data_IF_150913891038
#
_entry.id   IF_150913891038
#
_cell.length_a   1.000
_cell.length_b   1.000
_cell.length_c   1.000
_cell.angle_alpha   90.00
_cell.angle_beta   90.00
_cell.angle_gamma   90.00
#
_symmetry.space_group_name_H-M   'P 1'
#
loop_
_entity.id
_entity.type
_entity.pdbx_description
1 polymer ?
#
# COMPACT_ATOMS: atom_id res chain seq x y z
N UNK A 1 -25.55 18.07 58.47
CA UNK A 1 -24.75 18.92 57.19
C UNK A 1 -24.77 17.67 55.94
N UNK A 2 -25.91 17.47 55.30
CA UNK A 2 -25.79 16.83 54.18
C UNK A 2 -26.17 17.61 53.30
N UNK A 3 -25.24 17.92 52.16
CA UNK A 3 -25.47 18.87 51.37
C UNK A 3 -24.27 18.83 50.33
N UNK A 4 -22.68 18.78 50.55
CA UNK A 4 -21.51 19.06 50.04
C UNK A 4 -21.13 17.90 48.78
N UNK A 5 -21.61 16.90 49.50
CA UNK A 5 -20.62 15.72 48.80
C UNK A 5 -21.32 15.05 47.52
N UNK A 6 -22.98 15.96 47.48
CA UNK A 6 -23.75 15.34 45.96
C UNK A 6 -22.81 16.20 44.33
N UNK A 7 -22.64 17.87 45.07
CA UNK A 7 -22.13 18.52 43.55
C UNK A 7 -20.49 17.95 42.84
N UNK A 8 -19.97 16.86 43.85
CA UNK A 8 -18.41 16.46 43.50
C UNK A 8 -18.71 15.43 42.74
N UNK A 9 -19.34 14.73 43.48
CA UNK A 9 -19.75 13.54 42.51
C UNK A 9 -20.40 13.49 41.09
N UNK A 10 -21.14 14.74 40.58
CA UNK A 10 -21.90 14.84 39.71
C UNK A 10 -20.97 15.30 38.29
N UNK A 11 -19.81 16.09 39.32
CA UNK A 11 -18.73 16.59 38.29
C UNK A 11 -18.07 15.61 37.98
N UNK A 12 -17.36 14.78 39.16
CA UNK A 12 -16.64 13.82 38.12
C UNK A 12 -17.44 12.70 37.05
N UNK A 13 -18.57 12.72 37.51
CA UNK A 13 -19.45 11.63 35.88
C UNK A 13 -19.53 12.59 35.03
N UNK A 14 -19.43 13.56 34.85
CA UNK A 14 -19.51 14.77 33.91
C UNK A 14 -18.15 14.72 33.56
N UNK A 15 -17.04 14.65 34.06
CA UNK A 15 -15.45 14.32 32.91
C UNK A 15 -15.14 13.57 33.06
N UNK A 16 -16.24 11.93 33.49
CA UNK A 16 -15.91 10.44 32.62
C UNK A 16 -16.65 10.35 31.19
N UNK A 17 -17.83 11.29 31.64
CA UNK A 17 -18.81 11.25 30.58
C UNK A 17 -18.18 12.11 28.90
N UNK A 18 -17.14 12.58 29.28
CA UNK A 18 -16.81 13.71 28.41
C UNK A 18 -15.91 13.01 28.00
N UNK A 19 -14.42 12.18 28.25
CA UNK A 19 -13.87 11.53 28.05
C UNK A 19 -13.95 10.05 27.36
N UNK A 20 -15.28 9.79 27.61
CA UNK A 20 -16.04 8.33 26.81
C UNK A 20 -16.43 8.50 25.41
N UNK A 21 -16.79 9.88 25.14
CA UNK A 21 -17.74 10.46 24.02
C UNK A 21 -17.38 11.31 22.89
N UNK A 22 -15.48 11.63 23.00
CA UNK A 22 -14.86 11.94 22.39
C UNK A 22 -14.44 12.11 20.27
N UNK A 23 -14.95 11.89 19.40
CA UNK A 23 -14.74 12.07 18.25
C UNK A 23 -13.09 13.01 18.44
N UNK A 24 -12.27 12.90 17.25
CA UNK A 24 -11.15 13.12 16.99
C UNK A 24 -10.97 15.24 16.60
N UNK A 25 -12.23 15.60 16.48
CA UNK A 25 -12.53 16.62 16.54
C UNK A 25 -12.66 18.27 17.93
N UNK A 26 -12.62 17.44 19.05
CA UNK A 26 -12.84 18.36 19.95
C UNK A 26 -11.57 18.30 20.83
N UNK A 27 -10.17 18.00 20.36
CA UNK A 27 -9.03 17.60 21.44
C UNK A 27 -8.51 19.38 21.66
N UNK A 28 -8.80 20.16 20.55
CA UNK A 28 -7.75 21.86 21.03
C UNK A 28 -9.20 22.42 22.17
N UNK A 29 -10.02 22.11 22.72
CA UNK A 29 -10.46 22.45 23.73
C UNK A 29 -10.41 22.18 25.20
N UNK A 30 -9.70 20.91 25.32
CA UNK A 30 -9.17 20.39 26.48
C UNK A 30 -7.96 21.44 27.57
N UNK A 31 -7.17 21.42 26.29
CA UNK A 31 -6.11 22.52 26.98
C UNK A 31 -6.68 23.80 27.39
N UNK A 32 -7.37 24.43 26.90
CA UNK A 32 -8.34 25.78 27.35
C UNK A 32 -9.02 25.47 28.63
N UNK A 33 -9.84 24.26 28.81
CA UNK A 33 -10.83 23.88 30.00
C UNK A 33 -9.20 23.93 30.84
N UNK A 34 -8.25 23.22 30.61
CA UNK A 34 -7.04 22.48 32.23
C UNK A 34 -6.34 23.94 32.37
N UNK A 35 -6.08 25.15 31.40
CA UNK A 35 -6.18 26.44 31.52
C UNK A 35 -6.87 27.31 32.30
N UNK A 36 -7.92 27.16 32.52
CA UNK A 36 -9.48 27.79 32.93
C UNK A 36 -9.13 27.39 34.50
N UNK A 37 -9.15 25.94 34.61
CA UNK A 37 -9.78 25.79 35.99
C UNK A 37 -7.74 25.58 37.15
N UNK A 38 -7.09 25.83 36.50
CA UNK A 38 -5.99 26.13 36.87
C UNK A 38 -5.56 27.96 37.48
N UNK A 39 -6.46 28.41 36.46
CA UNK A 39 -6.45 30.17 36.71
C UNK A 39 -8.05 30.16 37.58
N UNK A 40 -8.91 29.90 37.64
CA UNK A 40 -9.83 30.01 38.57
C UNK A 40 -9.80 29.79 39.59
N UNK A 41 -10.40 30.59 40.77
CA UNK A 41 -9.99 30.77 42.30
C UNK A 41 -10.60 29.38 42.83
N UNK A 42 -10.57 28.27 42.50
CA UNK A 42 -11.18 27.27 43.33
C UNK A 42 -9.70 26.41 44.14
N UNK A 43 -10.00 26.49 45.25
CA UNK A 43 -8.95 25.87 46.06
C UNK A 43 -8.85 24.27 46.11
N UNK A 44 -7.82 24.49 45.01
CA UNK A 44 -7.21 22.72 44.44
C UNK A 44 -6.55 22.40 45.52
N UNK A 45 -6.49 20.91 45.79
CA UNK A 45 -5.74 19.94 46.60
C UNK A 45 -4.09 20.29 45.87
N UNK A 46 -3.24 20.21 46.86
CA UNK A 46 -1.72 19.89 46.30
C UNK A 46 -1.82 18.71 45.21
N UNK A 47 -2.57 17.29 45.53
CA UNK A 47 -2.06 16.73 44.29
C UNK A 47 -3.20 16.82 43.06
N UNK A 48 -4.08 17.52 43.16
CA UNK A 48 -4.57 17.71 42.20
C UNK A 48 -3.77 18.82 40.96
N UNK A 49 -2.94 19.82 41.63
CA UNK A 49 -2.80 20.52 40.98
C UNK A 49 -1.40 19.99 40.14
N UNK A 50 -0.91 18.73 40.86
CA UNK A 50 0.48 18.46 40.47
C UNK A 50 -0.10 17.12 39.46
N UNK A 51 -1.40 16.47 39.29
CA UNK A 51 -1.95 15.86 38.56
C UNK A 51 -2.29 16.54 36.89
N UNK A 52 -2.65 17.70 37.06
CA UNK A 52 -3.12 18.83 36.41
C UNK A 52 -1.81 19.41 35.19
N UNK A 53 -0.26 19.71 36.15
CA UNK A 53 0.75 19.64 35.59
C UNK A 53 1.75 18.64 35.27
N UNK A 54 1.09 17.45 35.62
CA UNK A 54 1.66 16.57 34.87
C UNK A 54 1.22 15.96 33.74
N UNK A 55 -0.60 16.49 33.36
CA UNK A 55 -1.06 16.26 31.67
C UNK A 55 -0.77 17.36 31.26
N UNK A 56 -0.59 18.50 31.47
CA UNK A 56 -0.08 19.87 30.45
C UNK A 56 1.69 19.51 30.53
N UNK A 57 2.12 18.88 31.18
CA UNK A 57 3.60 18.31 30.45
C UNK A 57 3.56 17.32 29.15
N UNK A 58 2.35 16.49 29.95
CA UNK A 58 2.63 14.99 29.12
C UNK A 58 1.33 15.99 27.19
N UNK A 59 1.02 16.29 27.61
CA UNK A 59 0.32 17.47 26.45
C UNK A 59 1.53 18.09 25.61
N UNK A 60 2.38 18.84 26.61
CA UNK A 60 3.49 19.21 25.96
C UNK A 60 4.45 18.71 25.17
N UNK A 61 4.80 17.71 25.91
CA UNK A 61 5.61 16.63 25.26
C UNK A 61 5.19 15.98 24.05
N UNK A 62 3.85 15.88 24.23
CA UNK A 62 3.38 14.35 23.03
C UNK A 62 3.40 16.00 21.93
N UNK A 63 3.11 17.07 22.11
CA UNK A 63 2.97 18.39 21.05
C UNK A 63 4.75 18.54 20.80
N UNK A 64 5.32 18.28 21.47
CA UNK A 64 6.92 18.59 21.13
C UNK A 64 7.44 17.68 20.43
N UNK A 65 6.84 16.03 20.61
CA UNK A 65 7.25 14.94 20.01
C UNK A 65 6.97 14.81 18.94
N UNK A 66 5.40 15.09 18.28
CA UNK A 66 4.67 15.19 17.00
C UNK A 66 5.21 16.08 16.51
N UNK A 67 5.87 17.28 16.47
CA UNK A 67 6.04 18.52 15.65
C UNK A 67 7.41 18.83 15.84
N UNK A 68 8.52 17.67 16.22
CA UNK A 68 9.56 17.84 15.75
C UNK A 68 9.79 17.69 14.18
N UNK A 69 10.42 18.64 13.49
CA UNK A 69 10.68 18.51 12.28
C UNK A 69 11.92 17.27 11.89
N UNK A 70 11.82 16.29 11.24
CA UNK A 70 13.49 16.15 10.75
C UNK A 70 13.75 17.15 9.83
N UNK A 71 14.87 17.89 10.12
CA UNK A 71 15.53 18.73 8.93
C UNK A 71 15.54 18.07 7.51
N UNK A 72 15.61 16.95 7.42
CA UNK A 72 15.67 16.39 5.78
C UNK A 72 14.64 16.49 4.95
N UNK A 73 13.24 16.51 6.12
CA UNK A 73 11.75 16.61 6.01
C UNK A 73 11.61 17.62 5.43
N UNK A 74 11.23 18.60 5.49
CA UNK A 74 11.24 20.31 5.55
C UNK A 74 11.57 20.80 4.14
N UNK A 75 13.17 20.32 3.99
CA UNK A 75 13.81 20.37 2.89
C UNK A 75 13.12 20.23 1.83
N UNK A 76 12.72 18.82 1.75
CA UNK A 76 12.11 18.01 0.84
C UNK A 76 10.21 18.33 0.32
N UNK A 77 9.77 18.84 1.51
CA UNK A 77 8.27 19.12 1.67
C UNK A 77 7.95 20.63 0.20
N UNK A 78 9.06 21.68 0.79
CA UNK A 78 9.27 22.64 -0.22
C UNK A 78 9.45 22.74 -1.79
N UNK A 79 10.36 21.55 -1.61
CA UNK A 79 10.99 21.25 -3.10
C UNK A 79 9.56 20.62 -3.86
N UNK A 80 8.56 19.74 -3.03
CA UNK A 80 7.66 18.93 -3.36
C UNK A 80 6.22 19.68 -3.80
N UNK A 81 6.56 21.13 -2.87
CA UNK A 81 4.96 21.89 -3.41
C UNK A 81 4.42 22.86 -4.52
N UNK A 82 6.19 22.62 -5.08
CA UNK A 82 5.78 23.68 -6.57
C UNK A 82 6.46 22.49 -7.99
N UNK A 83 5.69 21.02 -7.60
CA UNK A 83 6.06 19.59 -8.71
C UNK A 83 4.92 20.64 -9.72
N UNK A 84 4.79 21.03 -10.63
CA UNK A 84 3.97 20.64 -12.04
C UNK A 84 4.74 19.62 -13.22
N UNK A 85 3.79 18.77 -13.14
CA UNK A 85 4.01 17.61 -13.77
C UNK A 85 3.36 17.98 -15.58
N UNK A 86 4.61 17.99 -16.01
CA UNK A 86 4.89 18.28 -17.45
C UNK A 86 4.39 17.35 -18.10
N UNK A 87 3.51 17.54 -19.12
CA UNK A 87 2.38 16.60 -19.74
C UNK A 87 3.20 15.60 -20.55
N UNK A 88 4.83 15.99 -20.65
CA UNK A 88 5.47 15.12 -21.13
C UNK A 88 5.94 13.98 -20.75
N UNK A 89 5.67 13.85 -19.27
CA UNK A 89 5.73 12.85 -17.72
C UNK A 89 4.37 11.52 -18.68
N UNK A 90 3.84 11.96 -18.91
CA UNK A 90 2.61 11.01 -18.99
C UNK A 90 2.33 10.39 -20.34
N UNK A 91 3.48 10.89 -21.57
CA UNK A 91 4.37 9.85 -22.55
C UNK A 91 4.16 8.46 -22.24
N UNK A 92 3.71 7.41 -22.98
CA UNK A 92 3.58 6.34 -22.57
C UNK A 92 4.95 5.72 -24.30
N UNK A 93 5.02 4.41 -23.87
CA UNK A 93 6.34 3.89 -24.52
C UNK A 93 6.38 2.72 -24.35
N UNK A 94 6.43 1.68 -25.63
CA UNK A 94 6.66 0.26 -25.83
C UNK A 94 8.25 -0.18 -25.09
N UNK A 95 8.77 -0.74 -23.97
CA UNK A 95 9.91 -1.72 -24.16
C UNK A 95 9.27 -3.25 -24.43
N UNK A 96 10.04 -3.94 -25.23
CA UNK A 96 10.07 -4.94 -25.60
C UNK A 96 8.23 -5.24 -26.28
N UNK A 97 7.72 -4.31 -26.48
CA UNK A 97 6.24 -4.88 -26.90
C UNK A 97 5.33 -4.60 -25.55
N UNK A 98 5.94 -4.43 -23.91
CA UNK A 98 4.77 -4.07 -23.01
C UNK A 98 5.19 -2.23 -23.01
N UNK A 99 4.05 -2.12 -22.20
CA UNK A 99 3.80 -0.42 -22.14
C UNK A 99 4.36 0.02 -20.91
N UNK A 100 4.80 1.21 -20.76
CA UNK A 100 5.92 1.85 -19.60
C UNK A 100 5.28 3.05 -19.73
N UNK A 101 5.78 4.18 -18.97
CA UNK A 101 5.89 5.50 -19.21
C UNK A 101 7.30 5.59 -19.77
N UNK A 102 7.03 6.85 -20.98
CA UNK A 102 8.41 7.64 -21.30
C UNK A 102 9.73 7.37 -20.52
N UNK A 103 9.14 8.21 -18.79
CA UNK A 103 10.03 8.29 -18.01
C UNK A 103 11.41 7.24 -17.66
N UNK A 104 10.03 5.59 -17.38
CA UNK A 104 10.61 4.52 -17.45
C UNK A 104 11.64 3.86 -18.46
N UNK A 105 10.63 4.20 -19.68
CA UNK A 105 11.43 4.11 -20.94
C UNK A 105 12.79 4.50 -21.45
N UNK A 106 12.62 5.70 -21.22
CA UNK A 106 14.10 6.84 -20.94
C UNK A 106 15.27 6.46 -20.43
N UNK A 107 15.13 5.56 -19.10
CA UNK A 107 16.01 5.35 -18.31
C UNK A 107 16.39 3.59 -18.31
N UNK A 108 15.45 3.05 -19.38
CA UNK A 108 15.07 1.55 -19.67
C UNK A 108 17.00 0.55 -19.29
N UNK A 109 17.84 1.04 -20.25
CA UNK A 109 18.83 0.55 -20.47
C UNK A 109 19.81 0.52 -18.80
N UNK A 110 19.60 1.52 -18.06
CA UNK A 110 20.14 1.70 -16.21
C UNK A 110 19.43 0.68 -15.52
N UNK A 111 17.83 0.27 -15.85
CA UNK A 111 16.96 -0.37 -15.27
C UNK A 111 17.52 -2.01 -15.67
N UNK A 112 17.61 -2.40 -17.04
CA UNK A 112 17.83 -3.47 -17.56
C UNK A 112 19.48 -3.65 -17.06
N UNK A 113 20.31 -2.80 -16.74
CA UNK A 113 21.57 -2.99 -16.60
C UNK A 113 21.68 -3.29 -15.05
N UNK A 114 20.96 -2.60 -13.94
CA UNK A 114 21.06 -3.05 -12.61
C UNK A 114 21.20 -4.16 -12.16
N UNK A 115 22.39 -4.07 -10.84
CA UNK A 115 23.18 -5.08 -10.37
C UNK A 115 22.98 -5.06 -9.27
N UNK A 116 22.04 -6.59 -9.04
CA UNK A 116 21.27 -7.17 -7.75
C UNK A 116 22.57 -7.97 -7.17
N UNK A 117 22.57 -8.00 -5.88
CA UNK A 117 23.32 -8.12 -4.79
C UNK A 117 22.36 -9.80 -4.41
N UNK A 118 23.77 -10.80 -3.93
CA UNK A 118 22.80 -12.04 -3.39
C UNK A 118 22.37 -12.15 -2.42
N UNK A 119 22.28 -11.12 -1.43
CA UNK A 119 21.16 -11.02 -0.31
C UNK A 119 20.39 -9.98 -0.37
N UNK A 120 19.91 -9.51 -1.77
CA UNK A 120 18.77 -8.90 -1.98
C UNK A 120 17.48 -9.33 -2.20
N UNK A 121 16.75 -9.21 -1.47
CA UNK A 121 14.84 -9.62 -1.38
C UNK A 121 13.93 -8.56 -2.77
N UNK A 122 13.38 -9.41 -3.11
CA UNK A 122 12.79 -8.66 -4.39
C UNK A 122 11.17 -8.84 -4.22
N UNK A 123 10.82 -7.68 -3.78
CA UNK A 123 8.94 -8.00 -4.07
C UNK A 123 8.41 -7.85 -5.38
N UNK A 124 8.15 -8.78 -5.89
CA UNK A 124 7.64 -8.78 -7.41
C UNK A 124 5.74 -8.53 -7.59
N UNK A 125 5.17 -7.89 -8.31
CA UNK A 125 3.67 -8.43 -8.35
C UNK A 125 3.20 -7.10 -9.57
N UNK A 126 2.40 -7.92 -10.23
CA UNK A 126 1.29 -7.34 -10.85
C UNK A 126 1.32 -5.88 -9.91
N UNK A 127 0.95 -4.58 -10.96
CA UNK A 127 0.31 -3.30 -10.67
C UNK A 127 -1.42 -3.54 -9.56
N UNK A 128 -1.29 -3.46 -7.86
CA UNK A 128 -2.32 -2.85 -7.41
C UNK A 128 -2.93 -4.75 -6.76
N UNK A 129 -2.30 -5.34 -6.32
CA UNK A 129 -2.03 -6.94 -6.58
C UNK A 129 -2.18 -6.86 -4.80
N UNK A 130 -1.60 -6.10 -4.28
CA UNK A 130 -1.06 -6.14 -2.72
C UNK A 130 0.58 -5.81 -2.42
N UNK A 131 1.09 -5.46 -3.01
CA UNK A 131 2.64 -4.84 -3.06
C UNK A 131 3.02 -4.86 -1.70
N UNK A 132 2.37 -3.56 -1.08
CA UNK A 132 2.55 -2.57 -0.04
C UNK A 132 2.53 -3.18 1.22
N UNK A 133 1.29 -3.61 1.18
CA UNK A 133 0.57 -5.06 2.22
C UNK A 133 1.96 -6.35 2.37
N UNK A 134 2.65 -6.97 1.56
CA UNK A 134 3.76 -7.39 1.49
C UNK A 134 4.86 -6.89 2.24
N UNK A 135 4.99 -5.66 1.56
CA UNK A 135 6.38 -4.64 1.86
C UNK A 135 6.52 -4.31 3.72
N UNK A 136 5.66 -4.11 4.04
CA UNK A 136 5.17 -4.17 5.41
C UNK A 136 5.27 -4.95 6.05
N UNK A 137 4.59 -6.18 5.63
CA UNK A 137 4.78 -7.40 6.25
C UNK A 137 6.27 -7.80 6.39
N UNK A 138 6.69 -7.82 5.09
CA UNK A 138 8.48 -8.54 5.57
C UNK A 138 9.47 -7.29 5.87
N UNK A 139 9.17 -5.99 6.09
CA UNK A 139 9.86 -5.02 6.49
C UNK A 139 9.83 -4.89 8.38
N UNK A 140 8.80 -6.15 8.55
CA UNK A 140 8.16 -5.61 10.06
C UNK A 140 9.00 -7.03 10.15
N UNK A 141 9.13 -8.18 9.78
CA UNK A 141 9.53 -9.48 9.78
C UNK A 141 11.42 -9.19 9.86
N UNK A 142 11.98 -8.35 9.00
CA UNK A 142 13.12 -8.54 9.06
C UNK A 142 13.76 -7.46 9.72
N UNK A 143 13.45 -6.28 10.48
CA UNK A 143 13.24 -5.73 11.93
C UNK A 143 12.56 -6.36 13.21
N UNK A 144 12.12 -7.63 13.40
CA UNK A 144 11.88 -8.04 14.71
C UNK A 144 10.48 -7.20 15.20
N UNK A 145 9.62 -6.69 14.56
CA UNK A 145 8.15 -6.40 14.89
C UNK A 145 8.38 -4.92 15.34
N UNK A 146 10.07 -4.34 15.18
CA UNK A 146 10.21 -3.00 15.67
C UNK A 146 9.48 -1.98 14.75
N UNK A 147 8.50 -1.12 15.08
CA UNK A 147 7.86 0.06 14.79
C UNK A 147 8.68 0.92 14.19
N UNK A 148 9.74 1.23 15.21
CA UNK A 148 10.59 2.33 14.85
C UNK A 148 10.75 2.40 13.64
N UNK A 149 11.78 1.06 13.52
CA UNK A 149 12.13 0.56 12.51
C UNK A 149 11.62 0.81 11.14
N UNK A 150 10.38 0.76 11.77
CA UNK A 150 9.02 0.53 9.78
C UNK A 150 8.83 1.69 9.67
N UNK A 151 9.13 2.88 10.98
CA UNK A 151 8.39 3.81 10.29
C UNK A 151 10.09 5.52 10.55
N UNK A 152 11.03 4.36 9.73
CA UNK A 152 12.25 5.04 9.68
C UNK A 152 11.97 6.25 8.57
N UNK A 153 10.91 5.52 7.29
CA UNK A 153 10.77 6.49 6.68
C UNK A 153 9.78 6.34 5.68
N UNK A 154 9.29 6.50 4.56
CA UNK A 154 8.00 6.16 3.91
C UNK A 154 7.97 4.41 3.08
N UNK A 155 7.02 4.14 2.95
CA UNK A 155 7.57 2.88 2.05
C UNK A 155 8.24 2.52 0.81
N UNK A 156 8.34 3.52 0.49
CA UNK A 156 8.96 3.58 -1.06
C UNK A 156 10.16 4.32 -0.96
N UNK A 157 11.05 4.53 -0.20
CA UNK A 157 11.90 4.77 0.47
C UNK A 157 12.92 3.60 0.77
N UNK A 158 11.85 3.10 1.99
CA UNK A 158 12.45 2.01 2.54
C UNK A 158 12.60 0.34 1.39
N UNK A 159 11.53 0.63 0.85
CA UNK A 159 11.95 -0.59 -0.46
C UNK A 159 11.70 0.14 -1.67
N UNK A 160 12.88 0.38 -2.19
CA UNK A 160 13.24 1.47 -3.42
C UNK A 160 12.30 0.28 -4.96
N UNK A 161 11.92 1.10 -5.35
CA UNK A 161 10.98 0.70 -7.17
C UNK A 161 11.51 1.03 -7.84
N UNK A 162 12.48 -0.26 -8.50
CA UNK A 162 13.23 -0.31 -9.20
C UNK A 162 13.15 0.13 -10.08
N UNK A 163 12.04 0.40 -11.14
CA UNK A 163 11.66 0.86 -12.35
C UNK A 163 11.04 2.45 -12.18
N UNK A 164 11.22 2.87 -10.96
CA UNK A 164 10.21 4.50 -10.94
C UNK A 164 11.37 5.43 -10.95
N UNK A 165 10.59 5.94 -12.05
CA UNK A 165 11.38 6.94 -12.54
C UNK A 165 10.75 8.27 -12.43
N UNK A 166 11.36 8.99 -11.35
CA UNK A 166 10.26 10.30 -10.66
C UNK A 166 11.31 11.52 -11.03
N UNK A 167 10.42 12.66 -11.57
CA UNK A 167 10.54 14.23 -12.17
C UNK A 167 11.82 14.49 -10.85
N UNK A 168 12.91 15.02 -11.14
CA UNK A 168 13.46 15.95 -10.19
C UNK A 168 12.82 16.96 -9.73
N UNK A 169 12.92 17.04 -8.50
CA UNK A 169 14.61 17.10 -7.58
C UNK A 169 14.37 14.98 -6.71
N UNK A 170 13.10 14.91 -7.03
CA UNK A 170 12.74 13.32 -6.51
C UNK A 170 14.11 12.13 -6.63
N UNK A 171 14.17 11.48 -6.34
CA UNK A 171 15.50 10.53 -6.48
C UNK A 171 14.47 9.19 -7.17
N UNK A 172 15.18 8.32 -8.35
CA UNK A 172 14.50 7.50 -8.54
C UNK A 172 14.82 6.02 -7.82
N UNK A 173 13.86 5.44 -8.04
CA UNK A 173 14.08 4.50 -7.17
C UNK A 173 15.63 3.14 -7.56
N UNK A 174 16.24 3.79 -8.79
CA UNK A 174 17.58 2.93 -8.83
C UNK A 174 18.75 3.43 -8.15
N UNK A 175 18.36 5.33 -8.22
CA UNK A 175 19.30 5.90 -7.44
C UNK A 175 19.30 5.56 -5.84
N UNK A 176 17.91 5.55 -5.55
CA UNK A 176 17.93 4.46 -3.80
C UNK A 176 18.07 3.53 -4.02
N UNK A 177 18.14 2.56 -4.76
CA UNK A 177 18.34 1.07 -4.87
C UNK A 177 20.16 1.32 -4.52
N UNK A 178 20.71 1.82 -4.99
CA UNK A 178 22.23 1.75 -5.45
C UNK A 178 22.59 2.74 -4.24
N UNK A 179 22.31 3.59 -3.81
CA UNK A 179 22.83 4.03 -2.78
C UNK A 179 22.93 2.90 -1.26
N UNK A 180 21.58 1.57 -1.05
CA UNK A 180 21.56 1.43 -0.19
C UNK A 180 21.91 0.71 0.39
N UNK A 181 22.49 0.53 1.40
CA UNK A 181 23.32 -0.87 1.91
C UNK A 181 22.33 -1.95 1.78
N UNK A 182 23.46 -3.22 1.56
CA UNK A 182 22.89 -4.72 2.22
C UNK A 182 22.90 -5.24 3.55
N UNK A 183 21.60 -5.86 4.02
CA UNK A 183 20.83 -6.18 3.13
C UNK A 183 19.87 -5.78 2.15
N UNK A 184 19.35 -5.70 1.01
CA UNK A 184 18.00 -4.38 0.31
C UNK A 184 17.16 -5.27 0.08
N UNK A 185 15.88 -4.63 0.38
CA UNK A 185 14.13 -4.55 0.11
C UNK A 185 13.92 -4.62 -1.24
N UNK A 186 14.24 -4.58 -2.25
CA UNK A 186 13.54 -4.08 -3.75
C UNK A 186 12.13 -4.08 -3.85
N UNK A 187 11.56 -3.27 -4.90
CA UNK A 187 9.72 -3.31 -5.56
C UNK A 187 10.44 -3.45 -6.70
N UNK A 188 9.19 -4.62 -7.36
CA UNK A 188 9.26 -4.30 -9.08
C UNK A 188 7.85 -4.52 -9.34
N UNK A 189 7.36 -4.10 -10.56
CA UNK A 189 6.16 -4.50 -11.22
C UNK A 189 6.48 -5.51 -12.52
N UNK A 190 7.73 -5.24 -12.87
CA UNK A 190 8.41 -5.55 -14.38
C UNK A 190 7.73 -7.11 -14.23
N UNK A 191 7.05 -7.31 -15.79
CA UNK A 191 7.40 -9.29 -15.88
C UNK A 191 8.24 -9.35 -16.03
N UNK A 192 8.47 -11.15 -15.76
CA UNK A 192 9.29 -11.85 -15.43
C UNK A 192 10.48 -11.73 -16.42
N UNK A 193 9.73 -11.64 -17.63
CA UNK A 193 10.83 -11.77 -18.72
C UNK A 193 11.20 -9.73 -18.55
N UNK A 194 11.10 -9.36 -18.28
CA UNK A 194 11.81 -7.87 -18.29
C UNK A 194 12.65 -7.38 -17.06
N UNK A 195 12.64 -8.59 -16.30
CA UNK A 195 13.35 -8.48 -14.82
C UNK A 195 15.09 -8.57 -15.12
N UNK A 196 15.64 -7.07 -14.60
CA UNK A 196 17.07 -7.26 -14.78
C UNK A 196 17.87 -8.56 -14.96
N UNK A 197 18.62 -9.20 -15.77
CA UNK A 197 19.28 -10.62 -15.61
C UNK A 197 19.76 -11.00 -14.59
N UNK A 198 20.33 -9.87 -13.46
CA UNK A 198 21.28 -9.66 -12.23
C UNK A 198 20.55 -10.72 -11.62
N UNK A 199 19.42 -10.69 -11.23
CA UNK A 199 18.29 -11.13 -10.28
C UNK A 199 18.59 -12.50 -10.11
N UNK A 200 18.52 -12.89 -11.71
CA UNK A 200 18.25 -14.63 -11.82
C UNK A 200 19.97 -14.67 -11.93
N UNK A 201 20.76 -14.35 -12.27
CA UNK A 201 22.08 -14.60 -12.22
C UNK A 201 22.83 -14.45 -10.61
N UNK A 202 22.31 -13.96 -9.84
CA UNK A 202 22.74 -13.48 -8.25
C UNK A 202 21.79 -14.50 -7.59
N UNK A 203 20.57 -15.21 -8.44
CA UNK A 203 19.76 -16.22 -6.82
C UNK A 203 19.28 -15.80 -5.96
N UNK A 204 18.65 -14.46 -6.30
CA UNK A 204 18.07 -13.19 -5.32
C UNK A 204 17.00 -14.46 -4.87
N UNK A 205 16.31 -14.18 -3.64
CA UNK A 205 14.93 -14.35 -3.04
C UNK A 205 13.85 -13.47 -3.74
N UNK A 206 12.73 -14.03 -4.28
CA UNK A 206 11.80 -13.08 -4.64
C UNK A 206 10.39 -13.94 -4.06
N UNK A 207 9.42 -12.49 -3.92
CA UNK A 207 8.01 -12.64 -3.30
C UNK A 207 7.13 -12.42 -4.16
N UNK A 208 6.97 -13.32 -4.94
CA UNK A 208 5.99 -13.07 -5.82
C UNK A 208 4.34 -13.00 -5.30
N UNK A 209 3.39 -11.37 -5.48
CA UNK A 209 2.10 -11.42 -4.69
C UNK A 209 1.09 -11.66 -6.30
N UNK A 210 0.66 -12.51 -6.27
CA UNK A 210 -0.93 -12.25 -7.45
C UNK A 210 -2.75 -11.92 -6.45
N UNK A 211 -2.99 -11.48 -7.74
CA UNK A 211 -4.59 -10.96 -6.65
C UNK A 211 -5.18 -11.19 -7.76
N UNK A 212 -6.32 -11.32 -7.78
CA UNK A 212 -7.20 -11.90 -9.09
C UNK A 212 -7.88 -10.54 -10.08
N UNK A 213 -7.97 -10.91 -10.97
CA UNK A 213 -8.07 -9.98 -12.22
C UNK A 213 -9.21 -9.03 -11.92
N UNK A 214 -10.57 -9.31 -11.77
CA UNK A 214 -11.49 -8.47 -11.65
C UNK A 214 -11.22 -7.54 -10.53
N UNK A 215 -10.62 -7.56 -9.16
CA UNK A 215 -10.23 -7.07 -8.34
C UNK A 215 -9.25 -5.94 -8.23
N UNK A 216 -8.28 -6.62 -9.24
CA UNK A 216 -6.89 -6.14 -9.93
C UNK A 216 -7.06 -4.58 -10.29
N UNK A 217 -7.96 -5.02 -11.56
CA UNK A 217 -8.60 -3.98 -12.48
C UNK A 217 -9.46 -2.74 -12.21
N UNK A 218 -10.17 -3.29 -10.66
CA UNK A 218 -11.48 -2.19 -10.32
C UNK A 218 -9.89 -1.39 -9.49
N UNK A 219 -9.01 -1.66 -8.91
CA UNK A 219 -7.67 -1.47 -7.91
C UNK A 219 -7.27 -0.25 -8.83
N UNK A 220 -6.78 -1.08 -9.93
CA UNK A 220 -5.89 -0.08 -10.97
C UNK A 220 -6.54 1.05 -11.66
N UNK A 221 -8.00 0.96 -12.13
CA UNK A 221 -8.90 1.94 -12.78
C UNK A 221 -8.86 2.87 -11.39
N UNK A 222 -9.37 2.51 -10.13
CA UNK A 222 -8.72 4.04 -9.30
C UNK A 222 -8.03 4.74 -8.68
N UNK A 223 -6.77 3.40 -9.27
CA UNK A 223 -5.55 4.11 -8.84
C UNK A 223 -4.64 4.96 -9.92
N UNK A 224 -4.94 4.60 -11.50
CA UNK A 224 -5.04 5.67 -12.53
C UNK A 224 -5.61 6.62 -12.55
N UNK A 225 -6.76 7.27 -11.69
CA UNK A 225 -7.50 7.94 -11.45
C UNK A 225 -6.90 9.07 -10.44
N UNK A 226 -6.31 8.52 -9.47
CA UNK A 226 -5.49 9.74 -8.46
C UNK A 226 -3.95 9.57 -8.60
N UNK A 227 -3.43 8.72 -9.12
CA UNK A 227 -1.98 8.66 -10.14
C UNK A 227 -2.05 10.08 -11.01
N UNK A 228 -1.48 10.84 -10.68
CA UNK A 228 -0.93 11.63 -11.88
C UNK A 228 0.32 11.77 -13.00
N UNK A 229 0.65 10.04 -12.24
CA UNK A 229 1.91 9.84 -13.46
C UNK A 229 1.36 8.59 -14.16
N UNK A 230 0.22 8.69 -14.22
CA UNK A 230 -0.28 7.23 -15.00
C UNK A 230 -1.15 8.02 -16.35
N UNK A 231 -1.28 7.48 -17.09
CA UNK A 231 -2.38 7.92 -18.74
C UNK A 231 -3.64 7.77 -17.70
N UNK A 232 -4.52 9.02 -18.18
CA UNK A 232 -5.91 8.90 -17.83
C UNK A 232 -6.52 7.69 -18.36
N UNK A 233 -7.45 6.87 -17.55
CA UNK A 233 -7.98 6.04 -17.45
C UNK A 233 -9.19 5.41 -18.42
N UNK A 234 -9.90 6.86 -18.57
CA UNK A 234 -10.93 7.00 -19.08
C UNK A 234 -12.56 6.73 -18.60
N UNK A 235 -13.24 6.33 -19.19
CA UNK A 235 -14.50 5.60 -18.55
C UNK A 235 -14.29 3.89 -18.05
N UNK A 236 -14.95 3.66 -17.14
CA UNK A 236 -14.83 2.36 -16.96
C UNK A 236 -14.96 1.25 -18.04
N UNK A 237 -15.93 1.42 -18.83
CA UNK A 237 -16.22 0.45 -19.93
C UNK A 237 -14.67 0.28 -20.87
N UNK A 238 -13.87 1.34 -20.86
CA UNK A 238 -12.61 1.41 -21.92
C UNK A 238 -11.29 0.97 -21.45
N UNK A 239 -11.53 1.07 -19.93
CA UNK A 239 -10.75 0.43 -18.88
C UNK A 239 -10.66 -0.89 -19.21
N UNK A 240 -11.89 -1.46 -19.00
CA UNK A 240 -12.43 -3.09 -18.97
C UNK A 240 -11.49 -3.43 -20.12
N UNK A 241 -11.60 -2.76 -21.80
CA UNK A 241 -11.38 -3.38 -22.59
C UNK A 241 -9.44 -2.94 -22.59
N UNK A 242 -9.33 -1.88 -22.53
CA UNK A 242 -7.78 -1.61 -22.29
C UNK A 242 -7.07 -3.56 -21.26
N UNK A 243 -7.17 -3.24 -20.40
CA UNK A 243 -6.86 -4.02 -19.05
C UNK A 243 -6.98 -6.09 -19.69
N UNK A 244 -8.22 -5.80 -20.27
CA UNK A 244 -8.25 -7.06 -20.97
C UNK A 244 -7.30 -7.27 -22.26
N UNK A 245 -7.46 -6.19 -23.35
CA UNK A 245 -6.27 -6.45 -24.58
C UNK A 245 -4.47 -6.81 -24.13
N UNK A 246 -4.41 -5.95 -23.01
CA UNK A 246 -2.96 -5.99 -22.00
C UNK A 246 -1.84 -5.90 -22.64
N UNK A 247 -2.28 -4.70 -23.72
CA UNK A 247 -1.13 -4.24 -25.05
C UNK A 247 -2.07 -3.14 -25.72
N UNK A 248 -1.45 -2.39 -25.85
CA UNK A 248 -2.09 -0.88 -27.19
C UNK A 248 -2.44 -2.09 -28.07
N UNK A 249 -3.22 -2.33 -28.81
CA UNK A 249 -3.64 -2.95 -29.86
C UNK A 249 -3.42 -1.87 -31.05
N UNK A 250 -3.04 -2.44 -32.21
CA UNK A 250 -2.39 -1.27 -33.28
C UNK A 250 -3.40 -2.07 -34.29
N UNK A 251 -3.89 -0.91 -34.83
CA UNK A 251 -4.29 -1.62 -36.93
C UNK A 251 -3.66 0.12 -37.28
N UNK A 252 -2.30 0.19 -37.93
CA UNK A 252 -1.73 0.96 -38.73
C UNK A 252 -2.83 1.03 -40.28
N UNK A 253 -4.31 1.93 -40.37
CA UNK A 253 -4.70 1.76 -41.54
C UNK A 253 -5.56 3.18 -41.54
N UNK A 254 -5.21 4.14 -42.12
CA UNK A 254 -6.30 5.81 -42.36
C UNK A 254 -6.31 6.79 -41.37
N UNK A 255 -6.44 7.80 -41.83
CA UNK A 255 -6.80 9.29 -41.99
C UNK A 255 -7.55 8.87 -40.08
N UNK A 256 -8.44 8.00 -40.28
CA UNK A 256 -9.06 7.73 -39.00
C UNK A 256 -8.25 7.13 -37.64
N UNK A 257 -7.25 6.84 -38.20
CA UNK A 257 -5.92 6.46 -37.02
C UNK A 257 -5.53 7.62 -36.44
N UNK A 258 -5.10 8.90 -36.86
CA UNK A 258 -4.67 10.02 -36.45
C UNK A 258 -5.67 10.47 -35.24
N UNK A 259 -7.33 10.37 -35.69
CA UNK A 259 -8.14 10.63 -34.61
C UNK A 259 -8.14 9.86 -33.43
N UNK A 260 -8.66 8.85 -33.50
CA UNK A 260 -7.95 7.40 -32.80
C UNK A 260 -6.96 6.98 -31.82
N UNK A 261 -5.40 7.87 -32.46
CA UNK A 261 -4.01 7.66 -31.78
C UNK A 261 -4.32 8.96 -30.57
N UNK A 262 -5.14 9.85 -30.85
CA UNK A 262 -5.37 10.70 -29.79
C UNK A 262 -5.89 9.59 -28.38
N UNK A 263 -6.67 8.89 -28.65
CA UNK A 263 -7.26 8.33 -27.83
C UNK A 263 -6.93 7.04 -26.97
N UNK A 264 -5.42 6.65 -27.04
CA UNK A 264 -5.36 5.52 -26.50
C UNK A 264 -4.99 5.51 -24.76
N UNK A 265 -5.83 4.42 -24.78
CA UNK A 265 -6.03 4.36 -23.38
C UNK A 265 -5.61 3.02 -23.17
N UNK A 266 -4.54 2.49 -21.64
CA UNK A 266 -3.26 2.01 -22.14
C UNK A 266 -3.32 1.83 -20.49
N UNK A 267 -2.39 0.27 -20.64
CA UNK A 267 -2.45 0.04 -19.27
C UNK A 267 -0.81 -0.16 -18.55
N UNK A 268 -0.15 0.06 -17.48
CA UNK A 268 1.29 0.34 -17.68
C UNK A 268 1.12 -1.29 -17.14
N UNK A 269 2.65 -1.99 -17.62
CA UNK A 269 3.15 -3.28 -17.31
C UNK A 269 2.44 -4.46 -18.02
N UNK A 270 2.02 -4.17 -18.88
CA UNK A 270 1.34 -4.78 -19.74
C UNK A 270 0.04 -6.01 -19.25
N UNK A 271 0.01 -7.41 -20.33
CA UNK A 271 -1.18 -8.09 -20.12
C UNK A 271 -1.13 -9.03 -18.62
N UNK A 272 -2.03 -8.32 -17.37
CA UNK A 272 -2.40 -9.26 -16.26
C UNK A 272 -1.66 -10.76 -16.33
N UNK A 273 -2.65 -11.03 -17.47
CA UNK A 273 -2.40 -12.94 -17.59
C UNK A 273 -1.13 -13.31 -18.02
N UNK A 274 -0.21 -12.69 -18.71
CA UNK A 274 1.02 -12.92 -19.08
C UNK A 274 1.84 -12.44 -17.79
N UNK A 275 1.24 -11.49 -17.30
CA UNK A 275 2.61 -11.09 -15.84
C UNK A 275 2.32 -12.39 -14.85
N UNK A 276 1.38 -13.22 -14.21
CA UNK A 276 1.00 -13.86 -13.53
C UNK A 276 1.69 -15.14 -14.06
N UNK A 277 0.90 -15.41 -15.69
CA UNK A 277 1.61 -16.46 -15.71
C UNK A 277 3.00 -17.01 -15.65
N UNK A 278 3.53 -15.61 -16.23
CA UNK A 278 5.38 -15.53 -16.72
C UNK A 278 5.60 -15.89 -15.26
N UNK A 279 5.37 -14.90 -14.22
CA UNK A 279 5.74 -15.26 -12.52
C UNK A 279 5.74 -16.89 -12.35
N UNK A 280 4.29 -17.51 -12.78
CA UNK A 280 3.93 -18.71 -12.10
C UNK A 280 4.83 -19.83 -12.77
N UNK A 281 5.48 -19.51 -14.11
CA UNK A 281 6.21 -20.30 -14.73
C UNK A 281 7.65 -20.53 -14.00
N UNK A 282 7.72 -19.36 -13.77
CA UNK A 282 9.39 -19.25 -13.07
C UNK A 282 9.50 -19.66 -11.58
N UNK A 283 8.85 -20.32 -10.86
CA UNK A 283 8.47 -20.28 -9.55
C UNK A 283 8.98 -21.75 -9.10
N UNK A 284 9.45 -22.04 -10.19
CA UNK A 284 9.56 -23.43 -9.83
C UNK A 284 11.03 -23.72 -10.18
N UNK A 285 11.78 -22.91 -11.16
CA UNK A 285 12.95 -22.54 -11.35
C UNK A 285 14.04 -21.54 -10.74
N UNK A 286 13.64 -20.65 -9.92
CA UNK A 286 14.05 -19.78 -8.91
C UNK A 286 13.49 -19.63 -8.16
N UNK A 287 14.08 -18.89 -6.73
CA UNK A 287 14.01 -19.07 -5.30
C UNK A 287 12.75 -18.02 -5.50
N UNK A 288 11.84 -18.59 -5.99
CA UNK A 288 9.92 -17.60 -5.53
C UNK A 288 9.04 -18.18 -4.61
N UNK A 289 8.68 -17.09 -3.39
CA UNK A 289 7.53 -17.56 -3.24
C UNK A 289 6.36 -16.86 -3.39
N UNK A 290 5.54 -17.55 -4.43
CA UNK A 290 4.60 -17.48 -4.61
C UNK A 290 2.76 -16.86 -3.86
N UNK A 291 2.42 -16.09 -3.74
CA UNK A 291 1.33 -15.58 -2.75
C UNK A 291 0.23 -15.25 -3.64
N UNK A 292 -0.99 -15.29 -2.79
CA UNK A 292 -2.07 -15.09 -3.55
C UNK A 292 -2.57 -13.62 -2.30
N UNK A 293 -2.98 -12.86 -2.99
CA UNK A 293 -3.44 -11.43 -1.87
C UNK A 293 -5.16 -12.10 -1.13
N UNK A 294 -5.79 -13.02 -2.02
CA UNK A 294 -6.93 -13.95 -1.18
C UNK A 294 -6.40 -14.77 -0.18
N UNK A 295 -5.65 -15.51 -0.57
CA UNK A 295 -5.32 -16.23 0.80
C UNK A 295 -4.86 -15.18 2.24
N UNK A 296 -3.82 -14.37 1.64
CA UNK A 296 -3.88 -13.84 2.35
C UNK A 296 -4.84 -12.97 3.61
N UNK A 297 -5.85 -12.43 2.92
CA UNK A 297 -7.32 -12.12 3.23
C UNK A 297 -8.06 -13.30 3.76
N UNK A 298 -8.00 -14.56 3.62
CA UNK A 298 -9.55 -14.92 3.79
C UNK A 298 -9.01 -15.77 5.32
N UNK A 299 -10.11 -15.93 5.47
CA UNK A 299 -10.47 -15.99 6.94
C UNK A 299 -10.86 -17.15 7.41
N UNK A 300 -10.46 -18.50 7.02
CA UNK A 300 -11.06 -19.76 7.21
C UNK A 300 -10.69 -20.37 8.69
N UNK A 301 -11.73 -21.54 9.49
CA UNK A 301 -11.47 -21.92 10.57
C UNK A 301 -10.80 -23.45 10.07
N UNK A 302 -10.27 -24.30 11.13
CA UNK A 302 -9.51 -25.78 10.56
C UNK A 302 -10.28 -26.14 9.89
N UNK A 303 -11.63 -26.45 9.95
CA UNK A 303 -12.68 -27.16 9.54
C UNK A 303 -13.22 -27.07 8.01
N UNK A 304 -13.02 -25.59 7.49
CA UNK A 304 -13.03 -25.54 5.74
C UNK A 304 -14.68 -24.66 5.87
N UNK A 305 -15.18 -24.37 7.08
CA UNK A 305 -16.57 -23.86 7.42
C UNK A 305 -16.31 -21.89 7.31
N UNK A 306 -17.27 -21.46 6.89
CA UNK A 306 -17.56 -20.05 7.07
C UNK A 306 -17.76 -19.52 8.75
N UNK A 307 -17.21 -18.28 9.23
CA UNK A 307 -17.77 -17.90 10.48
C UNK A 307 -19.13 -17.28 10.56
N UNK A 308 -20.37 -18.03 10.52
CA UNK A 308 -21.24 -17.44 10.72
C UNK A 308 -20.97 -17.37 12.80
N UNK A 309 -21.67 -16.21 13.29
CA UNK A 309 -21.43 -15.77 14.42
C UNK A 309 -21.23 -15.87 15.84
N UNK A 310 -20.18 -15.41 16.42
CA UNK A 310 -20.15 -15.39 17.80
C UNK A 310 -19.20 -14.09 18.23
N UNK A 311 -20.21 -13.03 18.93
CA UNK A 311 -19.45 -12.22 19.16
C UNK A 311 -18.21 -11.96 20.44
N UNK A 312 -18.00 -13.27 21.13
CA UNK A 312 -17.12 -13.37 22.27
C UNK A 312 -16.27 -13.88 21.75
N UNK A 313 -15.61 -14.49 20.36
CA UNK A 313 -14.67 -15.31 19.61
C UNK A 313 -13.61 -14.54 18.58
N UNK A 314 -14.02 -12.93 18.64
CA UNK A 314 -13.22 -12.14 18.03
C UNK A 314 -11.73 -12.28 17.77
N UNK A 315 -11.53 -12.54 19.01
CA UNK A 315 -9.89 -12.83 19.13
C UNK A 315 -9.22 -13.72 18.82
N UNK A 316 -9.82 -14.87 18.09
CA UNK A 316 -9.02 -15.65 17.28
C UNK A 316 -9.61 -16.18 16.16
N UNK A 317 -8.65 -14.87 15.16
CA UNK A 317 -8.89 -15.10 13.55
C UNK A 317 -7.95 -15.86 12.92
N UNK A 318 -7.90 -16.93 12.09
CA UNK A 318 -7.61 -17.90 11.56
C UNK A 318 -6.68 -16.78 10.64
N UNK A 319 -5.48 -15.77 10.90
CA UNK A 319 -5.28 -14.50 10.51
C UNK A 319 -4.22 -14.84 9.22
N UNK A 320 -4.33 -13.49 8.33
CA UNK A 320 -2.99 -13.35 7.58
C UNK A 320 -1.31 -14.25 8.08
N UNK A 321 -1.75 -14.16 9.42
CA UNK A 321 -0.78 -15.83 10.23
C UNK A 321 0.16 -16.92 9.11
N UNK A 322 -0.82 -17.43 8.20
CA UNK A 322 -0.39 -18.61 7.53
C UNK A 322 0.50 -17.70 6.26
N UNK A 323 -0.11 -17.42 5.98
CA UNK A 323 1.38 -16.30 4.46
C UNK A 323 1.88 -15.50 5.58
N UNK A 324 1.99 -14.84 6.53
CA UNK A 324 3.16 -14.76 7.32
C UNK A 324 4.18 -15.72 7.51
N UNK A 325 3.73 -16.70 8.06
CA UNK A 325 4.43 -17.79 8.57
C UNK A 325 4.88 -18.34 7.60
N UNK A 326 4.92 -18.40 5.95
CA UNK A 326 4.99 -18.57 4.65
C UNK A 326 6.62 -17.98 4.49
N UNK A 327 6.05 -16.77 4.21
CA UNK A 327 6.68 -15.48 4.37
C UNK A 327 8.65 -15.70 5.50
N UNK A 328 8.08 -15.76 7.05
CA UNK A 328 9.43 -16.28 7.23
C UNK A 328 9.65 -17.21 7.65
N UNK A 329 9.18 -18.44 7.12
CA UNK A 329 9.69 -19.79 6.60
C UNK A 329 10.89 -19.36 5.37
N UNK A 330 10.22 -18.72 4.50
CA UNK A 330 10.94 -18.34 3.14
C UNK A 330 12.78 -17.39 3.30
N UNK A 331 12.31 -16.53 4.06
CA UNK A 331 13.34 -15.43 4.45
C UNK A 331 14.33 -16.38 5.65
N UNK A 332 13.92 -17.19 6.17
CA UNK A 332 14.24 -17.52 7.13
C UNK A 332 14.80 -17.46 8.14
N UNK A 333 13.65 -16.78 9.05
CA UNK A 333 13.68 -16.25 10.16
C UNK A 333 12.43 -16.54 10.95
N UNK A 334 12.93 -16.70 12.44
CA UNK A 334 12.33 -17.06 13.68
C UNK A 334 11.83 -15.97 14.28
N UNK A 335 10.57 -16.09 14.62
CA UNK A 335 9.91 -14.95 15.73
C UNK A 335 9.29 -15.68 16.57
N UNK A 336 8.91 -14.75 17.88
CA UNK A 336 7.72 -14.65 19.01
C UNK A 336 6.62 -14.99 18.65
N UNK A 337 5.11 -15.56 19.01
CA UNK A 337 4.04 -15.70 18.48
C UNK A 337 3.91 -14.69 19.09
N UNK A 338 4.49 -13.50 19.66
CA UNK A 338 3.67 -12.02 20.46
C UNK A 338 4.14 -11.21 19.39
N UNK A 339 5.44 -11.33 18.45
CA UNK A 339 5.80 -10.73 17.40
C UNK A 339 5.21 -10.90 16.55
N UNK A 340 5.05 -12.08 16.39
CA UNK A 340 3.50 -12.22 15.00
C UNK A 340 2.06 -11.96 15.33
N UNK A 341 1.95 -11.64 15.98
CA UNK A 341 0.50 -11.32 16.49
C UNK A 341 0.84 -9.46 16.60
N UNK A 342 2.02 -8.83 16.87
CA UNK A 342 2.23 -7.62 16.30
C UNK A 342 2.38 -7.25 14.77
N UNK A 343 2.81 -8.09 13.80
CA UNK A 343 3.03 -7.75 12.71
C UNK A 343 1.37 -8.37 11.71
N UNK A 344 0.62 -9.17 12.46
CA UNK A 344 -0.97 -9.25 12.12
C UNK A 344 -1.51 -8.61 12.13
N UNK A 345 -1.33 -7.20 13.40
CA UNK A 345 -1.63 -6.10 13.89
C UNK A 345 -1.52 -4.85 12.37
N UNK A 346 -0.34 -4.69 12.74
CA UNK A 346 0.37 -3.56 12.40
C UNK A 346 0.08 -3.41 10.94
N UNK A 347 -0.29 -4.71 10.21
CA UNK A 347 0.45 -4.75 8.76
C UNK A 347 -1.37 -5.13 8.04
N UNK A 348 -2.13 -5.28 9.10
CA UNK A 348 -3.95 -4.60 9.06
C UNK A 348 -4.25 -3.60 8.06
N UNK A 349 -5.58 -3.48 7.66
CA UNK A 349 -5.66 -2.84 6.01
C UNK A 349 -5.95 -1.57 7.26
N UNK A 350 -6.58 -1.42 8.28
CA UNK A 350 -7.33 -0.39 9.18
C UNK A 350 -6.27 0.19 10.02
N UNK A 351 -5.31 -0.76 10.54
CA UNK A 351 -3.99 -0.10 10.76
C UNK A 351 -2.96 0.88 9.26
N UNK A 352 -2.88 0.07 8.49
CA UNK A 352 -1.86 0.43 7.52
C UNK A 352 -2.50 1.87 7.16
N UNK A 353 -4.04 1.98 6.61
CA UNK A 353 -4.55 3.08 5.48
C UNK A 353 -4.70 4.47 6.85
N UNK A 354 -4.02 4.40 8.33
CA UNK A 354 -3.66 5.58 9.11
C UNK A 354 -2.16 5.62 9.07
N UNK A 355 -1.57 4.97 8.47
CA UNK A 355 0.26 4.83 8.87
C UNK A 355 0.57 5.74 7.47
N UNK A 356 1.00 6.99 7.51
CA UNK A 356 1.60 7.79 6.58
C UNK A 356 2.67 6.80 5.96
N UNK A 357 3.31 6.72 6.44
CA UNK A 357 4.92 5.85 6.01
C UNK A 357 4.50 4.58 4.95
N UNK A 358 2.98 4.11 5.16
CA UNK A 358 2.88 3.51 4.47
C UNK A 358 1.20 3.68 3.11
N UNK A 359 0.47 4.53 3.19
CA UNK A 359 -0.92 5.15 2.82
C UNK A 359 -0.06 6.13 1.73
N UNK A 360 0.88 6.72 1.07
CA UNK A 360 1.34 7.21 0.48
C UNK A 360 0.75 8.95 0.70
N UNK A 361 0.39 9.50 1.66
CA UNK A 361 -0.07 10.23 1.79
C UNK A 361 1.02 11.85 2.02
N UNK A 362 2.03 11.17 1.85
CA UNK A 362 3.25 12.35 1.89
C UNK A 362 4.30 12.48 0.85
N UNK A 363 2.81 11.78 -0.36
CA UNK A 363 3.12 12.52 -1.84
C UNK A 363 2.49 13.48 -1.63
N UNK A 364 2.72 14.26 -2.69
CA UNK A 364 1.92 16.25 -3.12
C UNK A 364 0.97 15.38 -3.89
N UNK A 365 -0.29 16.23 -4.09
CA UNK A 365 -1.76 16.41 -4.46
C UNK A 365 -1.63 15.97 -6.13
N UNK A 366 0.01 16.40 -6.80
CA UNK A 366 0.38 16.88 -8.23
C UNK A 366 0.94 15.43 -8.45
N UNK A 367 1.08 13.99 -7.37
CA UNK A 367 1.80 12.99 -7.70
C UNK A 367 0.51 12.00 -7.80
N UNK A 368 -0.05 12.61 -6.56
CA UNK A 368 -0.83 11.15 -5.87
C UNK A 368 -2.28 12.44 -5.31
N UNK A 369 -3.37 12.28 -6.06
CA UNK A 369 -4.69 12.92 -5.69
C UNK A 369 -5.45 12.52 -4.68
N UNK A 370 -5.33 11.95 -3.15
CA UNK A 370 -6.20 11.33 -2.20
C UNK A 370 -7.52 11.33 -2.15
N UNK A 371 -7.59 12.79 -2.89
CA UNK A 371 -9.36 13.01 -3.28
C UNK A 371 -10.22 12.37 -4.12
N UNK A 372 -9.14 12.30 -4.86
CA UNK A 372 -10.30 11.34 -6.02
C UNK A 372 -10.11 9.90 -5.59
N UNK A 373 -9.26 9.25 -5.32
CA UNK A 373 -9.95 8.06 -4.51
C UNK A 373 -7.90 8.08 -3.41
N UNK A 374 -8.46 7.13 -2.51
CA UNK A 374 -7.32 6.78 -1.43
C UNK A 374 -6.53 5.94 -1.79
N UNK A 375 -4.80 5.93 -1.82
CA UNK A 375 -4.28 4.33 -1.99
C UNK A 375 -5.09 3.26 -1.30
N UNK A 376 -4.89 3.48 0.07
CA UNK A 376 -5.64 2.37 0.71
C UNK A 376 -7.49 2.54 0.75
N UNK A 377 -7.56 1.83 -0.25
CA UNK A 377 -8.82 2.39 -0.76
C UNK A 377 -10.34 1.36 -0.10
N UNK A 378 -10.09 0.35 -0.11
CA UNK A 378 -11.34 -1.11 0.67
C UNK A 378 -10.38 -1.95 1.15
N UNK A 379 -9.21 -2.59 0.94
CA UNK A 379 -8.59 -3.44 0.84
C UNK A 379 -9.30 -5.14 1.25
N UNK A 380 -10.29 -5.36 0.20
CA UNK A 380 -10.54 -6.45 0.30
C UNK A 380 -11.29 -7.23 -0.80
N UNK A 381 -11.00 -8.72 -1.33
CA UNK A 381 -11.43 -9.07 -2.28
C UNK A 381 -12.95 -9.21 -2.55
N UNK A 382 -13.16 -9.55 -3.97
CA UNK A 382 -14.75 -8.92 -4.14
C UNK A 382 -15.86 -8.15 -4.36
N UNK A 383 -14.70 -7.06 -4.22
CA UNK A 383 -15.20 -5.66 -4.66
C UNK A 383 -15.89 -5.27 -5.78
N UNK A 384 -15.15 -6.26 -6.82
CA UNK A 384 -15.67 -6.14 -8.22
C UNK A 384 -16.80 -6.24 -8.40
N UNK A 385 -17.42 -6.94 -7.94
CA UNK A 385 -19.31 -7.32 -7.73
C UNK A 385 -19.68 -5.86 -7.71
N UNK A 386 -19.41 -4.54 -6.83
CA UNK A 386 -19.71 -3.40 -7.02
C UNK A 386 -19.36 -2.81 -7.96
N UNK A 387 -19.36 -3.52 -9.19
CA UNK A 387 -18.24 -2.22 -10.70
C UNK A 387 -18.74 -3.02 -11.63
N UNK A 388 -18.96 -4.11 -11.51
CA UNK A 388 -18.62 -4.73 -12.93
C UNK A 388 -20.19 -5.15 -13.52
N UNK A 389 -21.10 -4.95 -14.35
CA UNK A 389 -22.60 -5.29 -14.57
C UNK A 389 -22.45 -6.56 -15.05
N UNK A 390 -23.73 -7.15 -14.94
CA UNK A 390 -23.78 -8.77 -15.14
C UNK A 390 -23.20 -8.90 -16.68
N UNK A 391 -23.36 -8.01 -17.35
CA UNK A 391 -22.92 -8.31 -18.95
C UNK A 391 -21.45 -8.19 -19.08
N UNK A 392 -20.72 -7.34 -18.13
CA UNK A 392 -19.25 -7.31 -18.20
C UNK A 392 -18.16 -8.15 -17.57
N UNK A 393 -19.60 -8.73 -16.44
CA UNK A 393 -18.68 -9.79 -15.82
C UNK A 393 -18.64 -10.90 -16.77
N UNK A 394 -19.52 -11.28 -17.23
CA UNK A 394 -19.83 -12.66 -17.87
C UNK A 394 -19.05 -12.44 -19.43
N UNK A 395 -18.72 -11.15 -20.18
CA UNK A 395 -17.67 -10.97 -21.04
C UNK A 395 -16.17 -11.28 -20.38
N UNK A 396 -15.88 -10.88 -19.57
CA UNK A 396 -14.59 -10.86 -18.92
C UNK A 396 -14.23 -12.21 -18.55
N UNK A 397 -15.11 -13.28 -17.55
CA UNK A 397 -15.12 -14.48 -17.98
C UNK A 397 -14.67 -15.20 -18.85
N UNK A 398 -15.51 -15.02 -19.56
CA UNK A 398 -15.50 -15.72 -21.10
C UNK A 398 -13.96 -15.33 -21.87
N UNK A 399 -13.63 -13.91 -21.87
CA UNK A 399 -11.78 -13.78 -22.22
C UNK A 399 -10.98 -14.51 -21.11
N UNK A 400 -11.25 -14.46 -19.67
CA UNK A 400 -10.54 -15.21 -18.91
C UNK A 400 -10.37 -16.36 -19.10
N UNK A 401 -11.20 -17.11 -19.23
CA UNK A 401 -11.47 -18.90 -19.16
C UNK A 401 -10.41 -18.88 -20.65
N UNK A 402 -10.39 -17.97 -21.84
CA UNK A 402 -9.52 -18.50 -22.85
C UNK A 402 -7.85 -17.74 -22.68
N UNK A 403 -7.85 -17.05 -21.95
CA UNK A 403 -6.18 -16.83 -21.85
C UNK A 403 -5.95 -17.56 -20.69
N UNK A 404 -6.68 -17.91 -19.70
CA UNK A 404 -6.05 -18.76 -18.67
C UNK A 404 -6.11 -20.12 -18.98
N UNK A 405 -6.72 -20.97 -20.02
CA UNK A 405 -7.29 -22.24 -20.14
C UNK A 405 -5.90 -23.24 -20.02
N UNK A 406 -4.59 -22.98 -20.28
CA UNK A 406 -3.36 -23.86 -20.30
C UNK A 406 -3.04 -23.68 -19.03
N UNK A 407 -3.27 -22.32 -18.02
CA UNK A 407 -2.42 -22.36 -16.85
C UNK A 407 -3.34 -23.16 -15.89
N UNK A 408 -2.20 -24.04 -14.90
CA UNK A 408 -2.84 -24.36 -13.87
C UNK A 408 -2.80 -23.32 -12.33
N UNK A 409 -2.76 -22.71 -13.03
CA UNK A 409 -2.78 -21.12 -11.91
C UNK A 409 -4.49 -20.98 -11.85
N UNK A 410 -4.89 -20.88 -10.11
CA UNK A 410 -6.48 -20.83 -10.12
C UNK A 410 -6.66 -19.83 -9.00
N UNK A 411 -7.51 -18.78 -9.28
CA UNK A 411 -7.45 -17.50 -8.50
C UNK A 411 -9.04 -17.94 -7.69
N UNK A 412 -9.40 -17.48 -6.83
CA UNK A 412 -10.49 -17.23 -6.29
C UNK A 412 -10.90 -15.55 -5.88
N UNK A 413 -12.30 -15.46 -6.83
CA UNK A 413 -12.61 -14.12 -6.72
C UNK A 413 -13.57 -13.48 -5.46
N UNK A 414 -14.11 -13.98 -4.77
CA UNK A 414 -14.50 -13.88 -3.31
C UNK A 414 -14.05 -14.84 -2.27
N UNK A 415 -13.78 -14.32 -1.22
CA UNK A 415 -13.44 -15.00 0.24
C UNK A 415 -15.00 -15.21 1.00
#
# INVERSE_FOLDING_TARGET
MAGEDHTNFLQLGALSMCLSHGTAEHISDHGSVVASLISSKLEMSAELKALCFLLLLVDTWYRLVENLPDPSTEMSLEKMRDLHLDGKYLETTEVNGILMTKLISDNWDKIWNFQAKPDDLLIASYAKAGTTWTQEIVDMIQNNGDLLMCQRANTFDRHPFIEWTLPPPLNSGLDLANEMPSPRTLKTHLPAQLLPPSFWKENCKIIYVARNAKDCLVSYYHFSRMNKMVPDPGTWEEYIEAFKAGKGKWKKTGLLFLIISYIRREVLWGSWYDHVKGWWAKKDQHRILYLFYEDMKENILPDGKPKITCFMYLFHMKDPKREIQKILKFLEKDITEEVLNKIIYHTSFDVMKHNPMANYTTLPTSIMDHSISPFMRKGMPGDWKNHFTVAQSEEFDKDYQKKMAESTLTFRTEI
#
